data_IF_814485197964
#
_entry.id   IF_814485197964
#
_cell.length_a   1.000
_cell.length_b   1.000
_cell.length_c   1.000
_cell.angle_alpha   90.00
_cell.angle_beta   90.00
_cell.angle_gamma   90.00
#
_symmetry.space_group_name_H-M   'P 1'
#
loop_
_entity.id
_entity.type
_entity.pdbx_description
1 polymer ?
#
# COMPACT_ATOMS: atom_id res chain seq x y z
N UNK A 1 14.96 -0.27 5.44
CA UNK A 1 14.46 -1.36 6.56
C UNK A 1 15.01 -2.30 6.90
N UNK A 2 15.60 -3.38 5.86
CA UNK A 2 16.00 -5.09 6.04
C UNK A 2 17.12 -4.54 6.75
N UNK A 3 18.09 -3.70 6.52
CA UNK A 3 19.00 -2.72 6.81
C UNK A 3 19.72 -2.71 8.53
N UNK A 4 18.48 -1.47 8.53
CA UNK A 4 18.18 -1.63 10.22
C UNK A 4 17.63 -2.63 11.10
N UNK A 5 16.99 -3.74 10.83
CA UNK A 5 16.94 -5.41 11.60
C UNK A 5 18.02 -5.72 11.37
N UNK A 6 18.95 -5.86 9.85
CA UNK A 6 19.93 -7.05 9.68
C UNK A 6 21.32 -6.46 10.26
N UNK A 7 21.49 -5.33 9.87
CA UNK A 7 22.85 -4.92 10.09
C UNK A 7 23.13 -4.00 11.91
N UNK A 8 21.73 -3.31 11.62
CA UNK A 8 21.58 -2.27 13.21
C UNK A 8 21.29 -3.21 14.19
N UNK A 9 20.65 -4.32 14.21
CA UNK A 9 19.82 -5.03 14.80
C UNK A 9 18.80 -4.55 15.76
N UNK A 10 17.67 -3.57 15.00
CA UNK A 10 16.64 -3.61 15.55
C UNK A 10 15.23 -4.26 15.72
N UNK A 11 14.76 -4.57 16.97
CA UNK A 11 13.71 -5.28 16.86
C UNK A 11 12.88 -4.90 16.35
N UNK A 12 12.06 -5.30 15.13
CA UNK A 12 11.05 -4.95 14.49
C UNK A 12 10.07 -5.67 14.63
N UNK A 13 8.92 -5.58 15.03
CA UNK A 13 7.52 -6.38 15.32
C UNK A 13 7.03 -6.23 13.75
N UNK A 14 7.07 -5.04 12.60
CA UNK A 14 6.55 -5.67 11.43
C UNK A 14 6.42 -4.25 10.71
N UNK A 15 6.14 -4.27 9.71
CA UNK A 15 5.50 -3.17 8.65
C UNK A 15 4.54 -2.87 8.15
N UNK A 16 3.46 -1.94 8.32
CA UNK A 16 2.18 -1.86 7.67
C UNK A 16 2.04 -0.99 6.89
N UNK A 17 1.90 -0.90 5.77
CA UNK A 17 1.91 0.18 4.61
C UNK A 17 0.63 0.92 4.75
N UNK A 18 0.46 2.18 5.14
CA UNK A 18 -0.67 3.52 5.03
C UNK A 18 -1.66 3.07 3.74
N UNK A 19 -2.56 2.82 4.39
CA UNK A 19 -3.84 3.11 3.38
C UNK A 19 -3.76 2.20 2.13
N UNK A 20 -3.95 0.71 2.33
CA UNK A 20 -3.92 -0.46 1.09
C UNK A 20 -4.59 -0.30 0.91
N UNK A 21 -5.78 0.20 0.66
CA UNK A 21 -6.91 0.61 -0.37
C UNK A 21 -7.01 1.68 -0.14
N UNK A 22 -7.02 2.34 -1.79
CA UNK A 22 -7.73 4.30 -1.77
C UNK A 22 -8.48 4.63 -0.53
N UNK A 23 -8.14 5.70 -0.24
CA UNK A 23 -8.94 6.30 0.81
C UNK A 23 -8.68 7.96 0.37
N UNK A 24 -9.60 8.55 1.39
CA UNK A 24 -9.54 9.82 1.48
C UNK A 24 -8.81 10.36 1.89
N UNK A 25 -7.78 11.64 1.45
CA UNK A 25 -6.26 11.84 2.25
C UNK A 25 -6.48 12.48 3.40
N UNK A 26 -5.80 12.51 4.58
CA UNK A 26 -6.25 13.38 5.80
C UNK A 26 -5.33 14.90 5.89
N UNK A 27 -5.26 14.97 4.50
CA UNK A 27 -4.09 16.38 4.19
C UNK A 27 -5.00 17.07 3.60
N UNK A 28 -5.37 17.03 2.29
CA UNK A 28 -6.92 17.53 1.40
C UNK A 28 -8.00 17.27 1.35
N UNK A 29 -8.37 15.57 2.22
CA UNK A 29 -9.73 15.23 1.76
C UNK A 29 -9.75 14.91 0.02
N UNK A 30 -8.74 14.50 -0.63
CA UNK A 30 -9.04 14.01 -2.03
C UNK A 30 -8.61 12.35 -1.77
N UNK A 31 -9.44 12.00 -2.91
CA UNK A 31 -9.09 10.99 -3.77
C UNK A 31 -8.16 10.87 -4.69
N UNK A 32 -7.85 11.73 -5.06
CA UNK A 32 -6.99 11.89 -6.18
C UNK A 32 -5.62 11.23 -6.07
N UNK A 33 -5.40 11.72 -4.18
CA UNK A 33 -4.35 11.18 -3.73
C UNK A 33 -3.81 10.22 -3.00
N UNK A 34 -3.50 9.17 -4.17
CA UNK A 34 -3.93 7.20 -3.94
C UNK A 34 -2.45 6.49 -3.03
N UNK A 35 -3.06 5.94 -2.36
CA UNK A 35 -2.22 4.83 -1.79
C UNK A 35 -2.08 3.71 -2.01
N UNK A 36 -3.38 3.46 -2.33
CA UNK A 36 -3.49 1.78 -2.21
C UNK A 36 -3.28 0.73 -3.14
N UNK A 37 -2.89 -0.62 -2.79
CA UNK A 37 -2.67 -1.35 -3.63
C UNK A 37 -4.30 -1.73 -4.75
N UNK A 38 -5.21 -1.57 -3.61
CA UNK A 38 -6.19 -1.50 -4.14
C UNK A 38 -6.90 -0.66 -4.86
N UNK A 39 -7.24 -0.23 -6.00
CA UNK A 39 -8.12 0.41 -6.52
C UNK A 39 -9.63 0.90 -5.94
N UNK A 40 -9.90 2.09 -5.59
CA UNK A 40 -11.62 2.66 -5.73
C UNK A 40 -11.91 3.00 -6.42
N UNK A 41 -12.85 3.25 -7.44
CA UNK A 41 -13.27 4.01 -8.36
C UNK A 41 -15.02 4.71 -7.59
N UNK A 42 -13.65 5.92 -7.23
CA UNK A 42 -13.94 7.46 -6.28
C UNK A 42 -13.19 8.55 -6.62
N UNK A 43 -14.30 9.66 -7.03
CA UNK A 43 -13.20 10.93 -6.99
C UNK A 43 -13.52 11.74 -6.34
N UNK A 44 -12.53 12.96 -6.52
CA UNK A 44 -12.87 14.39 -5.48
C UNK A 44 -14.47 14.56 -5.01
N UNK A 45 -15.67 14.59 -6.24
CA UNK A 45 -16.24 14.96 -6.27
C UNK A 45 -17.58 13.93 -5.55
N UNK A 46 -17.34 12.59 -5.32
CA UNK A 46 -17.96 11.52 -4.62
C UNK A 46 -18.49 11.15 -5.81
N UNK A 47 -18.33 10.96 -7.58
CA UNK A 47 -18.67 10.17 -7.99
C UNK A 47 -18.03 8.93 -8.26
N UNK A 48 -18.41 7.66 -8.74
CA UNK A 48 -18.12 6.65 -9.02
C UNK A 48 -18.87 5.44 -8.51
N UNK A 49 -18.63 4.37 -8.43
CA UNK A 49 -19.26 3.10 -8.25
C UNK A 49 -18.83 2.33 -7.06
N UNK A 50 -17.82 2.77 -6.51
CA UNK A 50 -16.75 2.26 -5.11
C UNK A 50 -16.25 1.10 -5.85
N UNK A 51 -16.46 0.58 -7.08
CA UNK A 51 -15.59 -1.09 -7.45
C UNK A 51 -14.23 -0.88 -6.84
N UNK A 52 -13.68 -2.13 -6.35
CA UNK A 52 -12.99 -2.22 -5.54
C UNK A 52 -11.64 -2.98 -7.34
N UNK A 53 -10.67 -2.35 -6.98
CA UNK A 53 -9.74 -3.15 -8.21
C UNK A 53 -8.35 -3.51 -8.28
N UNK A 54 -7.61 -4.53 -7.87
CA UNK A 54 -6.38 -4.66 -7.66
C UNK A 54 -5.49 -3.95 -8.55
N UNK A 55 -4.57 -3.25 -8.14
CA UNK A 55 -3.07 -2.63 -9.09
C UNK A 55 -2.41 -3.24 -8.87
N UNK A 56 -1.53 -3.22 -10.02
CA UNK A 56 -0.22 -3.88 -10.51
C UNK A 56 0.50 -4.50 -8.66
N UNK A 57 0.63 -3.01 -8.14
CA UNK A 57 1.36 -2.88 -6.80
C UNK A 57 0.94 -4.07 -5.65
N UNK A 58 -0.30 -4.48 -5.89
CA UNK A 58 -1.65 -5.94 -5.34
C UNK A 58 -0.72 -7.09 -5.29
N UNK A 59 -0.57 -7.56 -6.62
CA UNK A 59 1.06 -8.59 -6.09
C UNK A 59 2.09 -8.37 -6.36
N UNK A 60 2.45 -7.25 -6.87
CA UNK A 60 4.04 -6.66 -6.12
C UNK A 60 4.22 -7.26 -4.29
N UNK A 61 3.11 -6.47 -3.57
CA UNK A 61 2.56 -6.41 -2.02
C UNK A 61 2.60 -7.76 -1.42
N UNK A 62 2.12 -9.00 -2.66
CA UNK A 62 1.79 -10.53 -2.16
C UNK A 62 2.98 -10.59 -2.32
N UNK A 63 3.74 -10.59 -2.87
CA UNK A 63 4.68 -11.52 -3.29
C UNK A 63 6.13 -10.97 -2.05
N UNK A 64 6.15 -9.80 -1.77
CA UNK A 64 6.98 -9.17 -0.86
C UNK A 64 6.62 -9.84 0.63
N UNK A 65 5.23 -10.15 0.99
CA UNK A 65 4.46 -10.60 1.96
C UNK A 65 4.68 -12.38 2.11
N UNK A 66 4.74 -12.95 0.77
CA UNK A 66 4.88 -14.43 0.66
C UNK A 66 6.86 -14.64 0.64
N UNK A 67 7.36 -14.01 0.25
CA UNK A 67 9.32 -14.28 0.52
C UNK A 67 9.63 -13.38 1.44
N UNK A 68 8.92 -12.88 2.64
CA UNK A 68 9.19 -12.45 3.64
C UNK A 68 9.89 -11.02 3.47
N UNK A 69 10.23 -10.49 2.22
CA UNK A 69 10.77 -9.58 1.91
C UNK A 69 11.96 -9.74 0.90
N UNK A 70 12.43 -11.37 1.21
CA UNK A 70 13.15 -11.28 0.14
C UNK A 70 13.06 -11.13 -1.39
N UNK A 71 12.01 -11.39 -2.07
CA UNK A 71 11.64 -10.82 -3.54
C UNK A 71 11.05 -9.45 -3.72
N UNK A 72 11.31 -8.60 -3.54
CA UNK A 72 10.76 -6.88 -4.24
C UNK A 72 10.63 -6.59 -5.21
N UNK A 73 11.39 -7.69 -6.16
CA UNK A 73 11.29 -7.10 -7.91
C UNK A 73 9.53 -7.06 -8.10
N UNK A 74 9.74 -6.15 -9.80
CA UNK A 74 8.21 -5.48 -9.80
C UNK A 74 8.10 -6.48 -11.01
#
# INVERSE_FOLDING_TARGET
MKDAVEIDGVDMMGYTSWGPIDLVSASTGEMKKRYGFIYVDLDNEGKGTLKRTKKKSFAWYKKAIETNGEDLSY
#
